data_IF_653384035826
#
_entry.id   IF_653384035826
#
_cell.length_a   1.000
_cell.length_b   1.000
_cell.length_c   1.000
_cell.angle_alpha   90.00
_cell.angle_beta   90.00
_cell.angle_gamma   90.00
#
_symmetry.space_group_name_H-M   'P 1'
#
loop_
_entity.id
_entity.type
_entity.pdbx_description
1 polymer ?
#
# COMPACT_ATOMS: atom_id res chain seq x y z
N UNK A 1 30.26 32.26 31.82
CA UNK A 1 30.61 31.55 30.99
C UNK A 1 30.47 29.52 31.22
N UNK A 2 28.90 29.25 31.70
CA UNK A 2 28.55 28.17 32.57
C UNK A 2 28.96 26.59 31.43
N UNK A 3 29.39 26.51 32.66
CA UNK A 3 30.11 24.76 32.28
C UNK A 3 29.29 23.69 32.12
N UNK A 4 28.72 23.65 30.74
CA UNK A 4 27.86 22.54 30.37
C UNK A 4 28.19 21.16 30.96
N UNK A 5 28.01 20.76 32.06
CA UNK A 5 27.95 19.32 32.73
C UNK A 5 27.61 18.10 31.32
N UNK A 6 29.03 17.33 31.47
CA UNK A 6 29.53 16.16 30.08
C UNK A 6 28.14 15.42 30.09
N UNK A 7 27.26 15.13 31.70
CA UNK A 7 26.40 14.34 31.44
C UNK A 7 25.01 15.00 30.57
N UNK A 8 24.83 16.27 30.70
CA UNK A 8 23.65 16.78 29.49
C UNK A 8 24.09 16.71 28.34
N UNK A 9 25.64 16.85 27.65
CA UNK A 9 25.61 16.35 26.31
C UNK A 9 25.36 15.00 26.43
N UNK A 10 25.98 14.25 27.02
CA UNK A 10 25.62 12.47 26.74
C UNK A 10 23.87 12.33 26.69
N UNK A 11 22.68 13.10 27.67
CA UNK A 11 21.52 13.01 27.72
C UNK A 11 21.12 13.92 26.53
N UNK A 12 21.93 14.43 25.72
CA UNK A 12 21.26 15.52 24.55
C UNK A 12 21.61 14.41 23.16
N UNK A 13 22.60 13.81 23.06
CA UNK A 13 23.06 12.24 22.66
C UNK A 13 21.98 11.43 22.27
N UNK A 14 21.92 11.38 23.31
CA UNK A 14 20.99 9.88 23.67
C UNK A 14 19.34 10.54 22.97
N UNK A 15 18.53 11.58 23.18
CA UNK A 15 17.79 12.04 22.99
C UNK A 15 17.71 12.00 21.43
N UNK A 16 18.64 12.75 21.07
CA UNK A 16 18.64 12.87 19.23
C UNK A 16 19.10 11.75 18.56
N UNK A 17 19.87 10.52 19.24
CA UNK A 17 19.86 9.33 18.81
C UNK A 17 18.11 8.49 18.75
N UNK A 18 17.25 8.43 19.85
CA UNK A 18 16.49 8.07 19.68
C UNK A 18 15.56 8.68 18.46
N UNK A 19 15.82 10.18 18.41
CA UNK A 19 14.71 10.56 17.34
C UNK A 19 15.08 10.44 16.11
N UNK A 20 16.12 10.04 15.82
CA UNK A 20 16.10 9.75 14.48
C UNK A 20 16.36 8.10 14.35
N UNK A 21 16.17 7.63 15.06
CA UNK A 21 15.90 5.82 15.30
C UNK A 21 14.61 6.01 14.99
N UNK A 22 13.86 6.47 15.33
CA UNK A 22 12.57 6.49 15.91
C UNK A 22 11.92 7.07 13.80
N UNK A 23 12.25 7.74 13.48
CA UNK A 23 11.71 8.75 12.46
C UNK A 23 12.14 7.33 11.08
N UNK A 24 13.71 6.57 11.12
CA UNK A 24 13.97 5.55 10.55
C UNK A 24 13.09 4.25 10.24
N UNK A 25 12.81 3.80 11.89
CA UNK A 25 11.53 3.32 11.98
C UNK A 25 10.50 3.19 11.14
N UNK A 26 9.91 4.43 11.99
CA UNK A 26 8.53 4.53 10.68
C UNK A 26 8.49 4.50 9.53
N UNK A 27 9.43 5.42 8.81
CA UNK A 27 9.76 5.26 7.32
C UNK A 27 10.08 4.07 6.73
N UNK A 28 11.13 2.89 7.80
CA UNK A 28 10.78 1.79 7.06
C UNK A 28 9.47 0.68 6.72
N UNK A 29 8.60 0.65 8.27
CA UNK A 29 7.50 -0.16 7.93
C UNK A 29 6.28 0.92 7.09
N UNK A 30 6.17 2.17 6.52
CA UNK A 30 5.67 2.44 5.99
C UNK A 30 5.80 2.07 4.48
N UNK A 31 7.42 2.23 3.83
CA UNK A 31 7.38 1.62 2.64
C UNK A 31 7.28 0.15 2.97
N UNK A 32 7.17 -0.62 3.85
CA UNK A 32 7.08 -2.36 4.09
C UNK A 32 5.46 -2.08 3.62
N UNK A 33 4.34 -1.38 3.76
CA UNK A 33 3.27 -1.24 4.15
C UNK A 33 3.19 -0.71 2.64
N UNK A 34 3.24 -0.08 1.99
CA UNK A 34 3.28 0.52 0.85
C UNK A 34 3.84 -0.54 -0.35
N UNK A 35 4.45 -1.36 -0.39
CA UNK A 35 4.95 -2.27 -1.11
C UNK A 35 4.05 -4.01 -1.35
N UNK A 36 3.51 -3.89 0.06
CA UNK A 36 2.55 -4.69 0.46
C UNK A 36 1.32 -4.50 -0.72
N UNK A 37 0.31 -3.39 -0.58
CA UNK A 37 -0.11 -2.71 -1.13
C UNK A 37 0.17 -2.90 -2.31
N UNK A 38 0.96 -2.54 -3.13
CA UNK A 38 1.68 -2.53 -4.23
C UNK A 38 1.20 -3.32 -4.69
N UNK A 39 1.76 -4.50 -4.14
CA UNK A 39 1.86 -6.14 -5.25
C UNK A 39 0.18 -6.27 -5.50
N UNK A 40 -0.25 -6.03 -4.66
CA UNK A 40 -2.07 -6.14 -4.53
C UNK A 40 -3.11 -5.53 -5.66
N UNK A 41 -2.36 -4.30 -5.22
CA UNK A 41 -3.12 -3.18 -6.53
C UNK A 41 -2.55 -3.60 -7.31
N UNK A 42 -1.47 -4.24 -8.81
CA UNK A 42 -0.93 -4.56 -9.44
C UNK A 42 -1.52 -6.02 -9.96
N UNK A 43 -1.70 -6.77 -8.75
CA UNK A 43 -2.47 -8.14 -9.17
C UNK A 43 -4.20 -7.93 -9.82
N UNK A 44 -4.36 -6.81 -9.35
CA UNK A 44 -5.68 -6.40 -9.46
C UNK A 44 -5.80 -5.61 -10.93
N UNK A 45 -4.64 -4.99 -10.62
CA UNK A 45 -4.68 -4.06 -12.04
C UNK A 45 -4.14 -5.45 -13.23
N UNK A 46 -3.57 -6.15 -13.41
CA UNK A 46 -3.50 -7.10 -14.02
C UNK A 46 -4.63 -8.09 -14.83
N UNK A 47 -5.05 -8.86 -13.60
CA UNK A 47 -6.88 -9.01 -13.73
C UNK A 47 -7.37 -8.51 -14.13
N UNK A 48 -8.13 -7.09 -14.13
CA UNK A 48 -8.53 -6.10 -14.61
C UNK A 48 -7.85 -5.80 -16.28
N UNK A 49 -6.87 -5.89 -16.12
CA UNK A 49 -6.33 -5.18 -17.71
C UNK A 49 -6.85 -6.85 -18.61
N UNK A 50 -6.60 -7.62 -18.33
CA UNK A 50 -6.48 -9.38 -18.61
C UNK A 50 -8.38 -9.22 -18.82
N UNK A 51 -9.35 -8.98 -18.27
CA UNK A 51 -10.67 -8.86 -18.20
C UNK A 51 -11.08 -7.82 -19.38
N UNK A 52 -10.30 -6.63 -19.90
CA UNK A 52 -10.71 -5.83 -20.68
C UNK A 52 -10.02 -6.43 -21.86
N UNK A 53 -8.92 -7.02 -21.96
CA UNK A 53 -8.53 -7.69 -23.23
C UNK A 53 -9.23 -8.95 -23.91
N UNK A 54 -9.86 -8.99 -23.04
CA UNK A 54 -10.84 -10.43 -23.26
C UNK A 54 -11.97 -10.06 -23.94
N UNK A 55 -12.73 -8.88 -23.61
CA UNK A 55 -13.79 -7.98 -23.45
C UNK A 55 -14.68 -8.70 -22.94
N UNK A 56 -14.12 -9.05 -21.94
CA UNK A 56 -15.25 -9.75 -20.54
C UNK A 56 -15.65 -8.53 -19.61
N UNK A 57 -14.95 -7.81 -19.83
CA UNK A 57 -15.29 -6.48 -18.84
C UNK A 57 -15.40 -5.16 -19.90
N UNK A 58 -16.23 -4.31 -19.27
CA UNK A 58 -16.82 -3.34 -20.21
C UNK A 58 -16.80 -1.95 -19.22
N UNK A 59 -16.67 -0.86 -19.67
CA UNK A 59 -16.85 0.22 -18.92
C UNK A 59 -16.30 0.22 -17.33
N UNK A 60 -16.71 0.75 -16.36
CA UNK A 60 -16.67 0.95 -14.97
C UNK A 60 -16.89 -0.85 -14.39
N UNK A 61 -16.35 -1.89 -14.10
CA UNK A 61 -16.14 -2.54 -12.87
C UNK A 61 -15.88 -2.70 -11.68
N UNK A 62 -16.38 -3.62 -10.79
CA UNK A 62 -15.55 -3.68 -9.52
C UNK A 62 -14.90 -4.62 -9.40
N UNK A 63 -14.27 -4.89 -8.00
CA UNK A 63 -13.42 -5.83 -7.44
C UNK A 63 -14.25 -6.82 -7.63
N UNK A 64 -15.26 -7.01 -7.25
CA UNK A 64 -16.76 -8.11 -7.02
C UNK A 64 -16.56 -8.72 -8.62
N UNK A 65 -16.86 -7.89 -9.63
CA UNK A 65 -16.69 -8.67 -10.94
C UNK A 65 -15.62 -9.44 -11.20
N UNK A 66 -14.58 -9.05 -10.50
CA UNK A 66 -12.93 -9.32 -11.05
C UNK A 66 -13.06 -11.29 -10.60
N UNK A 67 -14.03 -11.07 -9.47
CA UNK A 67 -13.62 -12.41 -8.47
C UNK A 67 -14.53 -13.73 -9.40
N UNK A 68 -16.37 -12.94 -9.36
CA UNK A 68 -17.47 -13.20 -9.92
C UNK A 68 -16.79 -13.84 -11.27
N UNK A 69 -16.10 -13.45 -12.17
CA UNK A 69 -15.73 -13.91 -13.82
C UNK A 69 -14.09 -14.66 -13.67
N UNK A 70 -13.96 -14.96 -11.99
CA UNK A 70 -12.82 -15.67 -12.20
C UNK A 70 -11.40 -15.51 -12.56
N UNK A 71 -11.39 -13.77 -12.58
CA UNK A 71 -10.33 -13.81 -12.92
C UNK A 71 -9.17 -13.17 -11.73
N UNK A 72 -10.11 -13.15 -10.63
CA UNK A 72 -9.08 -12.73 -9.60
C UNK A 72 -9.69 -13.90 -8.34
N UNK A 73 -9.04 -14.30 -7.23
CA UNK A 73 -9.62 -14.77 -5.97
C UNK A 73 -9.32 -13.61 -5.00
N UNK A 74 -10.46 -13.66 -3.74
CA UNK A 74 -10.43 -12.88 -2.79
C UNK A 74 -9.23 -12.32 -2.08
N UNK A 75 -8.81 -11.30 -2.32
CA UNK A 75 -7.87 -10.57 -1.84
C UNK A 75 -8.03 -10.12 -0.34
N UNK A 76 -7.30 -10.51 0.51
CA UNK A 76 -6.76 -9.89 2.15
C UNK A 76 -5.67 -9.02 2.18
N UNK A 77 -6.30 -8.12 2.85
CA UNK A 77 -5.32 -6.53 3.03
C UNK A 77 -4.14 -7.25 3.68
N UNK A 78 -2.82 -7.27 3.58
CA UNK A 78 -1.84 -7.78 3.88
C UNK A 78 -1.49 -7.24 5.10
N UNK A 79 -1.38 -6.07 5.49
CA UNK A 79 -1.52 -4.80 6.57
C UNK A 79 -2.53 -5.04 7.44
N UNK A 80 -3.63 -4.74 7.32
CA UNK A 80 -4.26 -5.17 8.00
C UNK A 80 -5.48 -6.29 8.15
N UNK A 81 -4.86 -7.16 7.34
CA UNK A 81 -5.56 -8.63 7.83
C UNK A 81 -6.95 -8.95 6.88
N UNK A 82 -7.57 -7.71 6.92
CA UNK A 82 -9.23 -7.52 6.53
C UNK A 82 -9.40 -8.01 4.96
N UNK A 83 -10.18 -8.31 4.73
CA UNK A 83 -10.51 -8.36 3.07
C UNK A 83 -10.77 -7.54 2.37
N UNK A 84 -10.62 -7.32 1.24
CA UNK A 84 -10.68 -5.94 0.44
C UNK A 84 -11.58 -5.77 0.15
N UNK A 85 -12.24 -4.42 0.26
CA UNK A 85 -13.49 -4.53 -0.11
C UNK A 85 -13.90 -4.20 -1.68
N UNK A 86 -14.82 -4.85 -1.92
CA UNK A 86 -15.23 -5.69 -2.93
C UNK A 86 -16.15 -4.42 -4.04
N UNK A 87 -16.60 -3.43 -2.82
CA UNK A 87 -17.00 -2.51 -4.15
C UNK A 87 -15.79 -1.45 -4.69
N UNK A 88 -14.94 -1.91 -4.57
CA UNK A 88 -13.51 -1.32 -5.03
C UNK A 88 -13.87 -1.09 -6.46
N UNK A 89 -13.93 0.10 -7.00
CA UNK A 89 -14.11 0.70 -8.43
C UNK A 89 -13.08 0.64 -9.49
N UNK A 90 -12.96 0.13 -10.85
CA UNK A 90 -12.21 0.01 -11.52
C UNK A 90 -12.43 0.18 -13.14
N UNK A 91 -11.61 1.19 -13.24
CA UNK A 91 -12.07 1.67 -14.93
C UNK A 91 -10.79 1.46 -15.38
N UNK A 92 -11.20 1.10 -16.85
CA UNK A 92 -10.00 1.25 -18.06
C UNK A 92 -10.09 2.76 -18.93
N UNK A 93 -9.29 3.64 -18.78
CA UNK A 93 -8.68 5.01 -18.93
C UNK A 93 -7.70 5.24 -19.53
N UNK A 94 -7.50 5.71 -20.90
CA UNK A 94 -5.40 5.93 -21.48
C UNK A 94 -4.98 4.67 -21.52
N UNK A 95 -5.75 3.24 -21.58
CA UNK A 95 -4.48 2.23 -22.04
C UNK A 95 -4.38 1.65 -20.15
N UNK A 96 -4.64 2.24 -19.23
CA UNK A 96 -4.64 2.02 -18.11
C UNK A 96 -5.63 1.76 -17.18
N UNK A 97 -5.35 0.51 -16.23
CA UNK A 97 -6.32 0.64 -15.05
C UNK A 97 -6.14 1.66 -14.13
N UNK A 98 -7.50 2.10 -13.63
CA UNK A 98 -7.31 2.86 -12.58
C UNK A 98 -8.40 2.21 -11.35
N UNK A 99 -7.81 1.92 -10.17
CA UNK A 99 -8.34 2.00 -8.73
C UNK A 99 -9.27 3.39 -8.22
N UNK A 100 -10.70 3.54 -8.10
CA UNK A 100 -11.13 4.35 -7.47
C UNK A 100 -11.55 3.69 -5.88
#
# INVERSE_FOLDING_TARGET
MGKIKVNYLIYLFIGISILIISVSVYKAEKKHKERLMYVINTKIKEAAKLCYLKEDCKDEITLQDLYDKKYLEELVNPVTKEIIDSSMCISYIDEEVKLC
#
